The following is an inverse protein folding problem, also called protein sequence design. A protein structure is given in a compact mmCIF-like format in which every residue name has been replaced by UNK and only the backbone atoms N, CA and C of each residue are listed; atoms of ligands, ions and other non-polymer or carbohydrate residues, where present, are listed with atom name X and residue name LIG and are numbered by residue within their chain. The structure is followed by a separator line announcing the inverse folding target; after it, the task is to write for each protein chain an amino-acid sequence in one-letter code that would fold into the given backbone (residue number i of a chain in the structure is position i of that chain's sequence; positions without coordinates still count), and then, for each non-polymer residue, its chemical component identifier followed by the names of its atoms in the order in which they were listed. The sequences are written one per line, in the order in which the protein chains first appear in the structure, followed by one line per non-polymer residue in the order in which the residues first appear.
data_IF_369752532075
#
_entry.id   IF_369752532075
#
_cell.length_a   1.000
_cell.length_b   1.000
_cell.length_c   1.000
_cell.angle_alpha   90.00
_cell.angle_beta   90.00
_cell.angle_gamma   90.00
#
_symmetry.space_group_name_H-M   'P 1'
#
loop_
_entity.id
_entity.type
_entity.pdbx_description
1 polymer ?
#
# COMPACT_ATOMS: atom_id res chain seq x y z
N UNK A 1 11.55 -3.86 6.26
CA UNK A 1 11.80 -5.20 5.48
C UNK A 1 10.10 -5.89 5.69
N UNK A 2 9.27 -5.98 4.95
CA UNK A 2 8.07 -6.80 5.25
C UNK A 2 7.48 -8.22 5.60
N UNK A 3 6.79 -8.77 6.39
CA UNK A 3 6.25 -10.04 6.04
C UNK A 3 6.15 -10.49 5.37
N UNK A 4 6.19 -11.72 4.47
CA UNK A 4 5.67 -12.27 3.73
C UNK A 4 3.93 -12.54 2.77
N UNK A 5 3.30 -12.58 4.22
CA UNK A 5 2.05 -11.61 3.75
C UNK A 5 1.39 -10.58 3.96
N UNK A 6 2.35 -9.78 3.83
CA UNK A 6 2.13 -8.38 4.31
C UNK A 6 0.99 -7.70 3.10
N UNK A 7 0.30 -6.84 3.19
CA UNK A 7 -0.96 -5.94 2.31
C UNK A 7 0.19 -4.50 2.07
N UNK A 8 -0.17 -3.92 1.28
CA UNK A 8 0.04 -2.60 0.91
C UNK A 8 -0.73 -1.90 2.13
N UNK A 9 -1.57 -2.24 2.68
CA UNK A 9 -2.17 -1.53 3.89
C UNK A 9 -1.36 -1.86 5.24
N UNK A 10 -0.65 -2.85 5.29
CA UNK A 10 0.17 -3.25 6.45
C UNK A 10 1.90 -2.30 5.96
N UNK A 11 2.25 -2.13 5.22
CA UNK A 11 3.41 -1.00 4.24
C UNK A 11 2.50 0.63 4.71
N UNK A 12 1.55 0.66 4.83
CA UNK A 12 1.62 1.88 4.92
C UNK A 12 1.42 2.30 6.24
N UNK A 13 0.96 1.08 7.37
CA UNK A 13 1.22 1.09 8.96
C UNK A 13 2.75 1.37 9.45
N UNK A 14 3.61 0.18 8.97
CA UNK A 14 4.58 0.52 8.70
C UNK A 14 5.82 1.92 8.69
N UNK A 15 5.14 2.36 7.45
CA UNK A 15 5.64 3.72 7.10
C UNK A 15 4.95 4.58 8.52
N UNK A 16 3.93 4.75 8.78
CA UNK A 16 3.03 5.62 9.69
C UNK A 16 1.92 5.12 9.75
N UNK A 17 0.86 5.60 11.12
CA UNK A 17 -0.33 4.80 11.25
C UNK A 17 -1.18 5.51 10.86
N UNK A 18 -0.51 7.08 10.95
CA UNK A 18 -1.62 7.89 10.03
C UNK A 18 -2.22 7.87 8.86
N UNK A 19 -1.25 7.04 8.05
CA UNK A 19 -1.22 7.07 6.45
C UNK A 19 -2.07 5.32 6.53
N UNK A 20 -2.08 4.52 7.17
CA UNK A 20 -2.76 3.13 7.03
C UNK A 20 -4.23 3.78 7.26
N UNK A 21 -4.53 4.30 8.67
CA UNK A 21 -5.65 5.24 8.81
C UNK A 21 -6.41 5.82 7.63
N UNK A 22 -5.85 6.52 6.81
CA UNK A 22 -6.19 7.13 5.27
C UNK A 22 -6.48 6.74 3.94
N UNK A 23 -5.84 5.45 4.32
CA UNK A 23 -5.71 4.50 3.02
C UNK A 23 -6.73 3.98 2.20
N UNK A 24 -6.49 4.32 1.06
CA UNK A 24 -7.68 4.03 0.22
C UNK A 24 -7.34 2.78 -0.48
N UNK A 25 -6.27 2.83 -1.61
CA UNK A 25 -6.07 1.89 -2.35
C UNK A 25 -4.13 1.95 -2.32
N UNK A 26 -4.16 1.14 -3.29
CA UNK A 26 -2.14 0.77 -3.80
C UNK A 26 -2.15 0.62 -5.17
N UNK A 27 -1.37 1.71 -6.09
CA UNK A 27 -1.40 1.19 -7.10
C UNK A 27 0.30 0.49 -7.70
N UNK A 28 0.47 -0.40 -8.59
CA UNK A 28 2.16 -0.64 -9.04
C UNK A 28 2.13 0.39 -9.71
N UNK A 29 3.16 1.00 -9.36
CA UNK A 29 3.89 2.30 -10.12
C UNK A 29 4.91 2.30 -11.10
N UNK A 30 4.72 0.95 -11.28
CA UNK A 30 5.57 0.51 -12.77
C UNK A 30 4.46 0.20 -13.78
N UNK A 31 3.23 -0.21 -13.61
CA UNK A 31 2.09 -0.41 -14.59
C UNK A 31 1.44 0.40 -14.61
N UNK A 32 0.86 1.24 -13.03
CA UNK A 32 -0.12 2.16 -13.02
C UNK A 32 -1.37 1.66 -12.56
N UNK A 33 -1.00 0.37 -12.50
CA UNK A 33 -2.31 -0.34 -12.33
C UNK A 33 -2.98 -0.46 -10.74
N UNK A 34 -4.22 -0.85 -10.64
CA UNK A 34 -4.75 -1.03 -8.82
C UNK A 34 -4.24 -2.23 -8.39
N UNK A 35 -4.09 -2.09 -7.74
CA UNK A 35 -3.94 -3.58 -6.94
C UNK A 35 -5.36 -3.94 -6.53
N UNK A 36 -5.53 -5.57 -6.47
CA UNK A 36 -6.60 -6.03 -5.33
C UNK A 36 -6.42 -5.56 -3.69
N UNK A 37 -7.62 -5.83 -3.19
CA UNK A 37 -7.35 -5.33 -1.75
C UNK A 37 -6.73 -6.25 -0.73
N UNK A 38 -6.80 -7.99 -1.65
CA UNK A 38 -5.90 -8.74 -0.41
C UNK A 38 -4.81 -8.47 -1.61
N UNK A 39 -3.64 -7.97 -2.47
CA UNK A 39 -2.44 -8.06 -2.79
C UNK A 39 -1.79 -8.17 -2.06
N UNK A 40 -0.74 -9.51 -2.28
CA UNK A 40 -0.02 -9.71 -1.05
C UNK A 40 1.37 -9.40 -1.51
N UNK A 41 1.97 -8.37 -0.83
CA UNK A 41 3.59 -7.61 -1.15
C UNK A 41 4.56 -8.65 -1.98
N UNK A 42 5.15 -8.60 -2.63
CA UNK A 42 6.31 -9.24 -3.56
C UNK A 42 7.43 -8.59 -3.02
N UNK A 43 8.73 -9.11 -2.93
CA UNK A 43 9.99 -8.53 -2.60
C UNK A 43 10.31 -8.00 -4.11
N UNK A 44 10.87 -6.75 -4.30
CA UNK A 44 10.83 -5.39 -5.56
C UNK A 44 9.72 -4.68 -5.91
N UNK A 45 8.45 -5.03 -5.51
CA UNK A 45 7.74 -4.16 -5.31
C UNK A 45 7.55 -2.76 -5.35
N UNK A 46 7.11 -1.74 -6.49
CA UNK A 46 7.12 -0.22 -6.16
C UNK A 46 5.54 -0.16 -5.83
N UNK A 47 5.03 0.51 -4.78
CA UNK A 47 4.13 0.55 -4.09
C UNK A 47 3.45 2.40 -4.14
N UNK A 48 2.78 2.47 -4.82
CA UNK A 48 2.55 4.07 -4.90
C UNK A 48 0.86 3.97 -4.09
N UNK A 49 1.20 4.63 -2.34
CA UNK A 49 -0.65 4.23 -1.44
C UNK A 49 -0.82 5.48 -1.86
N UNK A 50 -2.49 5.57 -1.97
CA UNK A 50 -3.11 6.86 -1.58
C UNK A 50 -4.45 6.49 -0.75
N UNK A 51 -4.16 8.01 -0.37
CA UNK A 51 -4.85 8.54 0.85
C UNK A 51 -5.88 9.14 0.55
N UNK A 52 -7.02 9.26 1.37
CA UNK A 52 -7.80 10.06 1.23
C UNK A 52 -7.34 12.06 1.33
N UNK A 53 -7.46 12.87 0.58
CA UNK A 53 -7.70 13.87 0.77
C UNK A 53 -7.79 14.43 2.23
N UNK A 54 -7.44 15.76 2.93
CA UNK A 54 -7.27 16.40 4.46
C UNK A 54 -8.57 17.35 4.15
N UNK A 55 -9.47 16.82 4.45
CA UNK A 55 -10.47 17.95 4.24
C UNK A 55 -10.33 18.98 5.54
#
# INVERSE_FOLDING_TARGET
IMPDDATPRDLAKEIHTSIAERYMLAIDAKTGLRLPKDYTLRHRDIIKIMTRKRS
#
